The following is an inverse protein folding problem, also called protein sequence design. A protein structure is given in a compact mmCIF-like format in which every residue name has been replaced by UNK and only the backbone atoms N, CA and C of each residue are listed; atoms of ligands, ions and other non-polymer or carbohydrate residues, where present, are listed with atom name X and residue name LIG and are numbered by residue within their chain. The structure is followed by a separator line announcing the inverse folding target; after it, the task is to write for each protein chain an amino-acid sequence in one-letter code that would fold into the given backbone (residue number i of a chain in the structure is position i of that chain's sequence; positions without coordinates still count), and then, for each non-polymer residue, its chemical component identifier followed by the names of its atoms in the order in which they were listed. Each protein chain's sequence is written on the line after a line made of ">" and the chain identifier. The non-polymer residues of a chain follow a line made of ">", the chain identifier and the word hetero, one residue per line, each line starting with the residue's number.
data_IF_095561315123
#
_entry.id   IF_095561315123
#
_cell.length_a   1.000
_cell.length_b   1.000
_cell.length_c   1.000
_cell.angle_alpha   90.00
_cell.angle_beta   90.00
_cell.angle_gamma   90.00
#
_symmetry.space_group_name_H-M   'P 1'
#
loop_
_entity.id
_entity.type
_entity.pdbx_description
1 polymer ?
#
# COMPACT_ATOMS: atom_id res chain seq x y z
N UNK A 1 6.33 18.77 3.52
CA UNK A 1 6.41 17.07 4.01
C UNK A 1 7.14 16.96 4.83
N UNK A 2 7.17 16.58 6.43
CA UNK A 2 8.25 15.76 7.23
C UNK A 2 7.86 14.39 6.58
N UNK A 3 9.90 14.45 6.22
CA UNK A 3 10.74 12.94 6.23
C UNK A 3 10.84 12.63 7.30
N UNK A 4 11.35 11.03 7.38
CA UNK A 4 11.63 10.57 8.62
C UNK A 4 12.09 9.11 8.04
N UNK A 5 14.04 8.80 8.26
CA UNK A 5 14.25 7.59 7.80
C UNK A 5 13.82 6.51 8.54
N UNK A 6 13.06 5.88 8.03
CA UNK A 6 12.98 4.68 8.51
C UNK A 6 14.12 3.74 9.43
N UNK A 7 13.27 2.88 10.05
CA UNK A 7 14.23 1.81 10.80
C UNK A 7 14.43 0.46 10.14
N UNK A 8 15.22 -0.03 9.25
CA UNK A 8 14.54 -1.53 9.20
C UNK A 8 14.19 -2.62 9.85
N UNK A 9 12.89 -3.14 9.57
CA UNK A 9 12.33 -4.10 10.43
C UNK A 9 12.63 -5.33 9.64
N UNK A 10 12.74 -5.82 8.75
CA UNK A 10 13.39 -7.06 7.95
C UNK A 10 13.62 -7.06 6.55
N UNK A 11 14.57 -7.98 6.39
CA UNK A 11 14.82 -8.22 5.11
C UNK A 11 14.66 -9.65 3.98
N UNK A 12 14.03 -9.64 2.93
CA UNK A 12 13.64 -10.60 1.83
C UNK A 12 14.77 -10.96 0.66
N UNK A 13 15.10 -12.44 0.58
CA UNK A 13 15.74 -12.47 -0.72
C UNK A 13 14.70 -13.45 -1.28
N UNK A 14 14.83 -13.18 -3.04
CA UNK A 14 14.29 -14.06 -3.60
C UNK A 14 15.38 -15.62 -3.71
N UNK A 15 14.64 -16.65 -4.42
CA UNK A 15 15.44 -17.57 -4.14
C UNK A 15 16.81 -17.33 -5.20
N UNK A 16 17.04 -16.59 -6.25
CA UNK A 16 18.60 -16.44 -6.81
C UNK A 16 19.29 -15.84 -5.47
N UNK A 17 18.90 -15.47 -4.39
CA UNK A 17 19.85 -14.30 -3.68
C UNK A 17 19.79 -12.94 -4.20
N UNK A 18 19.60 -12.44 -5.70
CA UNK A 18 19.82 -11.45 -6.26
C UNK A 18 18.89 -10.02 -5.73
N UNK A 19 17.90 -10.55 -5.64
CA UNK A 19 16.70 -9.53 -5.64
C UNK A 19 16.97 -9.33 -3.52
N UNK A 20 17.07 -8.18 -3.41
CA UNK A 20 16.99 -7.74 -1.68
C UNK A 20 16.02 -6.51 -1.55
N UNK A 21 14.91 -7.74 -0.45
CA UNK A 21 13.51 -6.38 -0.10
C UNK A 21 13.83 -5.99 1.04
N UNK A 22 14.09 -5.34 1.55
CA UNK A 22 13.76 -4.90 3.08
C UNK A 22 12.59 -3.52 3.36
N UNK A 23 11.73 -4.22 4.27
CA UNK A 23 11.29 -3.20 5.14
C UNK A 23 11.39 -2.49 6.32
N UNK A 24 10.86 -1.27 5.83
CA UNK A 24 11.47 -0.35 6.78
C UNK A 24 9.87 0.04 7.32
N UNK A 25 10.46 1.12 8.81
CA UNK A 25 9.28 1.77 8.88
C UNK A 25 9.60 2.80 9.88
N UNK A 26 9.22 3.67 10.13
CA UNK A 26 8.56 5.27 11.30
C UNK A 26 7.29 5.00 12.19
N UNK A 27 6.87 5.60 12.94
CA UNK A 27 6.28 5.68 14.08
C UNK A 27 6.39 7.04 14.09
N UNK A 28 5.07 8.05 13.38
CA UNK A 28 4.77 8.98 14.09
C UNK A 28 4.15 9.46 15.18
N UNK A 29 5.14 11.02 16.18
CA UNK A 29 5.01 11.36 17.11
C UNK A 29 5.44 12.41 17.54
N UNK A 30 4.60 13.17 18.08
CA UNK A 30 3.35 13.28 19.05
C UNK A 30 2.17 12.54 18.18
N UNK A 31 1.14 12.03 18.86
CA UNK A 31 0.33 11.36 18.29
C UNK A 31 -0.71 12.44 18.05
N UNK A 32 -1.08 12.68 16.61
CA UNK A 32 -1.95 13.69 15.98
C UNK A 32 -3.40 12.79 15.30
N UNK A 33 -4.22 13.95 15.36
CA UNK A 33 -5.93 13.25 14.94
C UNK A 33 -5.85 13.08 13.48
N UNK A 34 -4.95 14.17 12.81
CA UNK A 34 -4.79 14.13 11.16
C UNK A 34 -3.26 13.61 10.76
N UNK A 35 -2.97 13.04 10.05
CA UNK A 35 -1.50 12.48 9.68
C UNK A 35 -1.58 12.94 8.28
N UNK A 36 -1.25 13.74 8.00
CA UNK A 36 -1.14 14.18 6.36
C UNK A 36 0.31 14.06 5.80
N UNK A 37 0.24 13.42 4.49
CA UNK A 37 1.70 13.36 3.96
C UNK A 37 2.73 13.01 4.16
N UNK A 38 2.49 11.96 5.11
CA UNK A 38 4.08 12.00 6.25
C UNK A 38 4.80 10.72 5.20
N UNK A 39 5.94 11.31 5.21
CA UNK A 39 6.98 10.30 3.95
C UNK A 39 8.07 9.49 5.34
N UNK A 40 7.67 8.29 5.15
CA UNK A 40 8.90 7.35 5.38
C UNK A 40 9.97 7.44 4.50
N UNK A 41 11.06 7.18 4.50
CA UNK A 41 12.52 6.82 3.62
C UNK A 41 12.82 5.78 3.73
N UNK A 42 13.30 5.16 2.96
CA UNK A 42 14.54 3.69 2.76
C UNK A 42 15.82 4.23 3.01
N UNK A 43 16.01 4.11 4.39
CA UNK A 43 17.05 4.37 4.98
C UNK A 43 18.65 3.62 4.18
N UNK A 44 18.51 3.13 2.93
CA UNK A 44 19.60 2.51 2.42
C UNK A 44 19.47 3.40 0.94
N UNK A 45 20.80 3.76 0.70
CA UNK A 45 21.16 4.66 -0.40
C UNK A 45 21.05 3.76 -1.79
N UNK A 46 21.15 2.77 -1.61
CA UNK A 46 21.26 1.87 -2.76
C UNK A 46 19.75 1.50 -3.39
N UNK A 47 18.82 1.76 -2.36
CA UNK A 47 17.46 0.93 -2.49
C UNK A 47 16.66 1.76 -3.10
N UNK A 48 15.19 1.48 -3.80
CA UNK A 48 14.33 2.35 -4.23
C UNK A 48 13.04 2.06 -3.30
N UNK A 49 12.39 2.82 -3.43
CA UNK A 49 10.64 2.47 -2.62
C UNK A 49 9.96 1.80 -3.95
N UNK A 50 9.45 0.80 -3.46
CA UNK A 50 8.59 0.19 -4.28
C UNK A 50 6.97 -0.37 -3.94
N UNK A 51 6.76 -0.23 -2.46
CA UNK A 51 5.99 -0.50 -2.08
C UNK A 51 5.95 0.16 -0.39
N UNK A 52 4.70 0.05 0.34
CA UNK A 52 4.76 0.48 1.63
C UNK A 52 3.20 0.43 2.35
N UNK A 53 2.73 0.70 3.17
CA UNK A 53 1.70 0.87 3.89
C UNK A 53 1.72 1.71 5.41
N UNK A 54 0.30 1.27 5.45
CA UNK A 54 0.62 2.26 7.09
C UNK A 54 -0.54 1.69 8.12
N UNK A 55 -0.47 1.23 9.55
CA UNK A 55 -1.53 1.25 10.66
C UNK A 55 -1.68 2.44 11.42
N UNK A 56 -2.85 2.75 11.14
CA UNK A 56 -3.19 3.45 12.00
C UNK A 56 -4.01 2.68 13.01
N UNK A 57 -4.99 3.51 13.49
CA UNK A 57 -5.46 2.80 14.89
C UNK A 57 -7.06 1.95 14.69
N UNK A 58 -7.34 0.82 15.43
CA UNK A 58 -8.67 0.42 15.27
C UNK A 58 -9.71 0.79 16.18
N UNK A 59 -9.45 1.72 17.35
CA UNK A 59 -9.94 2.04 18.94
C UNK A 59 -9.34 2.99 19.62
N UNK A 60 -9.85 3.75 20.99
CA UNK A 60 -11.61 3.79 20.96
C UNK A 60 -12.16 4.32 19.68
N UNK A 61 -12.02 5.03 18.88
CA UNK A 61 -12.99 5.66 17.72
C UNK A 61 -12.48 5.09 16.18
N UNK A 62 -11.08 4.77 16.32
CA UNK A 62 -10.19 4.67 15.02
C UNK A 62 -9.77 5.70 14.23
N UNK A 63 -9.05 5.44 13.42
CA UNK A 63 -8.41 6.28 12.40
C UNK A 63 -8.22 5.49 11.11
N UNK A 64 -8.50 6.36 9.80
CA UNK A 64 -8.66 5.31 8.68
C UNK A 64 -7.72 6.26 7.75
N UNK A 65 -7.40 5.24 6.93
CA UNK A 65 -6.69 5.64 5.58
C UNK A 65 -6.76 6.18 4.58
N UNK A 66 -6.21 6.94 4.22
CA UNK A 66 -6.39 8.40 3.16
C UNK A 66 -5.39 8.39 1.89
N UNK A 67 -4.04 8.24 2.43
CA UNK A 67 -3.16 7.86 1.50
C UNK A 67 -2.46 6.59 1.72
N UNK A 68 -1.40 6.46 0.54
CA UNK A 68 -0.16 5.37 0.48
C UNK A 68 0.08 5.16 -0.90
N UNK A 69 1.24 5.69 -1.12
CA UNK A 69 1.62 5.67 -2.40
C UNK A 69 3.37 6.29 -2.04
N UNK A 70 4.13 5.70 -3.64
CA UNK A 70 5.76 6.32 -3.38
C UNK A 70 5.37 7.57 -3.71
N UNK A 71 6.84 8.20 -2.89
CA UNK A 71 7.08 9.61 -3.37
C UNK A 71 7.74 9.49 -4.75
N UNK A 72 8.01 10.52 -5.32
CA UNK A 72 8.54 11.34 -6.61
C UNK A 72 9.89 10.35 -6.93
N UNK A 73 10.70 11.19 -6.15
CA UNK A 73 12.12 9.90 -6.33
C UNK A 73 12.07 8.57 -6.36
N UNK A 74 11.61 7.76 -5.60
CA UNK A 74 11.32 6.79 -5.04
C UNK A 74 12.60 6.43 -4.15
N UNK A 75 12.35 7.37 -3.23
CA UNK A 75 13.02 7.26 -1.80
C UNK A 75 12.47 7.01 -0.79
N UNK A 76 11.06 6.70 -1.11
CA UNK A 76 10.69 6.63 0.33
C UNK A 76 8.81 6.31 -0.57
N UNK A 77 8.19 6.08 0.64
CA UNK A 77 6.89 6.25 1.08
C UNK A 77 5.79 7.01 1.45
N UNK A 78 5.12 8.07 1.16
CA UNK A 78 3.94 8.81 1.31
C UNK A 78 2.37 7.96 2.03
N UNK A 79 1.88 8.53 3.41
CA UNK A 79 0.73 7.69 3.81
C UNK A 79 -0.16 9.02 4.30
N UNK A 80 -1.02 8.80 4.43
CA UNK A 80 -2.19 9.65 5.01
C UNK A 80 -3.23 8.65 5.73
N UNK A 81 -3.52 9.57 7.13
CA UNK A 81 -4.56 8.82 7.30
C UNK A 81 -5.23 9.63 8.52
N UNK A 82 -6.65 9.59 9.18
CA UNK A 82 -7.23 10.54 9.88
C UNK A 82 -8.53 9.47 10.79
N UNK A 83 -8.73 9.95 11.87
CA UNK A 83 -9.64 10.40 12.52
C UNK A 83 -11.34 10.31 11.94
N UNK A 84 -12.44 10.22 12.30
CA UNK A 84 -13.62 10.85 11.30
C UNK A 84 -14.77 10.86 12.53
N UNK A 85 -15.18 11.62 12.27
CA UNK A 85 -16.26 12.19 13.04
C UNK A 85 -16.25 12.68 14.34
N UNK A 86 -15.42 11.83 15.03
CA UNK A 86 -14.61 11.57 16.85
C UNK A 86 -13.24 11.93 16.71
N UNK A 87 -13.56 12.72 17.18
CA UNK A 87 -11.33 13.32 17.49
C UNK A 87 -11.11 12.61 18.25
N UNK A 88 -10.09 11.38 17.79
CA UNK A 88 -8.49 10.70 18.25
C UNK A 88 -6.97 11.15 17.94
N UNK A 89 -6.70 11.42 18.98
CA UNK A 89 -5.20 11.65 18.68
C UNK A 89 -4.47 10.33 18.64
N UNK A 90 -3.54 9.54 17.82
CA UNK A 90 -3.10 8.31 17.98
C UNK A 90 -1.28 8.56 16.94
N UNK A 91 -0.87 8.11 17.11
CA UNK A 91 0.73 7.73 16.68
C UNK A 91 0.46 6.54 15.12
N UNK A 92 0.56 7.17 14.23
CA UNK A 92 0.63 6.26 12.57
C UNK A 92 1.58 5.82 12.45
N UNK A 93 1.99 4.35 11.98
CA UNK A 93 2.95 3.93 11.60
C UNK A 93 2.88 3.60 10.29
N UNK A 94 4.09 4.22 9.75
CA UNK A 94 4.27 4.24 8.55
C UNK A 94 5.42 3.04 8.05
N UNK A 95 5.24 2.56 6.99
CA UNK A 95 5.91 1.42 6.14
C UNK A 95 6.43 1.90 4.42
N UNK A 96 7.44 1.56 4.13
CA UNK A 96 8.12 1.51 3.09
C UNK A 96 9.02 0.33 2.61
N UNK A 97 8.85 -0.10 1.54
CA UNK A 97 9.32 -1.51 0.93
C UNK A 97 10.77 -1.19 0.12
N UNK A 98 12.19 -1.20 0.46
CA UNK A 98 13.19 -0.56 -0.16
C UNK A 98 13.30 -1.96 -1.08
N UNK A 99 13.78 -1.97 -2.42
CA UNK A 99 14.04 -2.81 -3.34
C UNK A 99 15.70 -2.32 -3.63
N UNK A 100 16.60 -3.74 -3.89
CA UNK A 100 17.97 -3.52 -4.73
C UNK A 100 17.82 -5.03 -5.37
N UNK A 101 18.66 -4.79 -6.28
CA UNK A 101 19.06 -5.90 -7.19
C UNK A 101 20.38 -5.80 -7.50
N UNK A 102 20.83 -7.35 -7.38
CA UNK A 102 22.76 -7.63 -6.84
C UNK A 102 22.96 -7.21 -8.71
N UNK A 103 24.23 -6.29 -8.98
CA UNK A 103 24.84 -6.40 -10.37
C UNK A 103 23.41 -5.20 -10.78
N UNK A 104 23.06 -3.99 -9.90
CA UNK A 104 22.64 -3.02 -10.69
C UNK A 104 22.56 -1.69 -9.91
N UNK A 105 23.07 -0.92 -9.86
CA UNK A 105 23.70 0.54 -9.54
C UNK A 105 21.47 0.98 -8.64
N UNK A 106 21.21 1.72 -7.99
CA UNK A 106 20.28 2.32 -7.65
C UNK A 106 19.78 3.41 -9.08
N UNK A 107 20.34 3.57 -9.58
CA UNK A 107 20.23 4.98 -11.07
C UNK A 107 19.33 3.56 -12.20
N UNK A 108 20.45 2.88 -12.30
CA UNK A 108 20.05 1.54 -12.99
C UNK A 108 18.41 1.05 -12.94
N UNK A 109 17.95 0.66 -11.80
CA UNK A 109 17.30 0.12 -10.92
C UNK A 109 15.75 1.33 -11.21
N UNK A 110 16.03 2.81 -10.88
CA UNK A 110 14.92 3.25 -11.05
C UNK A 110 14.94 3.09 -12.57
N UNK A 111 15.78 3.36 -13.86
CA UNK A 111 15.22 3.75 -14.85
C UNK A 111 14.54 2.22 -15.66
N UNK A 112 14.37 1.27 -14.74
CA UNK A 112 13.86 0.36 -15.28
C UNK A 112 12.60 0.09 -14.46
N UNK A 113 12.18 1.48 -13.13
CA UNK A 113 10.72 1.12 -12.94
C UNK A 113 9.78 2.41 -13.84
N UNK A 114 8.33 1.53 -13.52
CA UNK A 114 7.36 2.43 -14.43
C UNK A 114 6.34 2.50 -13.39
N UNK A 115 5.83 3.96 -13.53
CA UNK A 115 4.82 4.49 -12.76
C UNK A 115 3.39 4.75 -13.46
N UNK A 116 2.58 4.14 -13.75
CA UNK A 116 0.83 4.73 -14.21
C UNK A 116 0.60 5.63 -13.06
N UNK A 117 -0.17 6.36 -13.52
CA UNK A 117 -1.58 7.01 -12.57
C UNK A 117 -2.90 7.25 -13.42
N UNK A 118 -3.78 6.92 -12.53
CA UNK A 118 -5.26 7.46 -12.47
C UNK A 118 -5.66 8.03 -12.08
N UNK A 119 -6.72 9.12 -12.52
CA UNK A 119 -7.51 9.73 -11.41
C UNK A 119 -9.00 9.49 -11.59
N UNK A 120 -9.94 8.97 -10.35
CA UNK A 120 -11.32 8.79 -10.66
C UNK A 120 -12.10 10.56 -11.42
N UNK A 121 -11.57 11.23 -11.04
CA UNK A 121 -12.52 12.73 -10.75
C UNK A 121 -13.47 12.57 -9.45
N UNK A 122 -14.03 13.94 -8.81
CA UNK A 122 -14.61 13.84 -7.85
C UNK A 122 -16.00 13.30 -7.75
N UNK A 123 -16.23 12.45 -6.56
CA UNK A 123 -17.12 11.25 -6.16
C UNK A 123 -17.38 11.28 -5.12
N UNK A 124 -18.60 11.05 -4.99
CA UNK A 124 -18.81 10.07 -3.12
C UNK A 124 -18.01 9.21 -2.93
N UNK A 125 -18.16 8.09 -3.82
CA UNK A 125 -17.72 6.55 -4.11
C UNK A 125 -16.50 6.63 -5.22
N UNK A 126 -15.85 7.00 -5.25
CA UNK A 126 -14.75 7.05 -6.52
C UNK A 126 -13.71 6.42 -6.22
N UNK A 127 -13.68 5.58 -7.60
CA UNK A 127 -12.85 4.50 -7.84
C UNK A 127 -12.11 4.33 -9.30
N UNK A 128 -10.42 4.23 -9.04
CA UNK A 128 -9.71 4.44 -10.31
C UNK A 128 -8.86 3.02 -10.19
N UNK A 129 -8.26 2.78 -11.53
CA UNK A 129 -7.39 2.08 -11.98
C UNK A 129 -6.61 1.82 -12.91
N UNK A 130 -5.24 2.01 -12.33
CA UNK A 130 -4.10 2.46 -13.22
C UNK A 130 -3.45 1.42 -13.87
N UNK A 131 -3.13 1.09 -15.24
CA UNK A 131 -2.82 0.05 -16.03
C UNK A 131 -1.32 0.13 -16.62
N UNK A 132 -0.87 -0.65 -16.78
CA UNK A 132 0.74 -1.02 -17.37
C UNK A 132 0.11 -1.33 -18.65
N UNK A 133 1.20 -0.69 -19.86
CA UNK A 133 1.19 -0.66 -21.06
C UNK A 133 1.64 -2.27 -21.84
N UNK A 134 1.90 -3.02 -20.99
CA UNK A 134 2.24 -4.04 -21.91
C UNK A 134 2.82 -5.42 -20.89
N UNK A 135 2.29 -6.48 -20.52
CA UNK A 135 2.35 -7.34 -19.65
C UNK A 135 4.09 -8.03 -20.44
N UNK A 136 4.19 -7.67 -20.99
CA UNK A 136 5.66 -8.32 -22.14
C UNK A 136 6.91 -7.54 -21.44
N UNK A 137 6.37 -6.37 -21.09
CA UNK A 137 7.69 -5.33 -21.03
C UNK A 137 7.34 -5.02 -19.72
N UNK A 138 6.49 -5.33 -19.03
CA UNK A 138 6.73 -4.73 -17.15
C UNK A 138 5.94 -5.43 -16.78
N UNK A 139 6.41 -5.82 -15.24
CA UNK A 139 5.80 -6.61 -14.35
C UNK A 139 5.47 -6.07 -12.72
N UNK A 140 3.78 -6.16 -12.95
CA UNK A 140 3.59 -4.92 -11.85
C UNK A 140 4.23 -5.83 -10.57
N UNK A 141 4.63 -4.81 -9.29
CA UNK A 141 5.07 -5.11 -7.87
C UNK A 141 5.09 -4.23 -6.86
N UNK A 142 4.19 -3.59 -7.07
CA UNK A 142 3.17 -2.64 -6.33
C UNK A 142 2.21 -2.10 -6.97
N UNK A 143 1.54 -1.04 -5.96
CA UNK A 143 0.33 0.06 -6.23
C UNK A 143 0.39 0.48 -4.74
N UNK A 144 -0.58 1.51 -5.10
CA UNK A 144 -0.96 2.45 -3.85
C UNK A 144 -2.35 3.79 -4.47
N UNK A 145 -2.79 3.91 -3.12
CA UNK A 145 -3.54 5.36 -3.67
C UNK A 145 -3.60 7.13 -2.94
N UNK A 146 -4.00 7.58 -3.55
CA UNK A 146 -4.14 8.96 -2.27
C UNK A 146 -5.75 9.33 -2.71
N UNK A 147 -6.24 9.91 -1.78
CA UNK A 147 -7.52 10.40 -1.78
C UNK A 147 -7.16 11.96 -1.18
N UNK A 148 -7.68 12.99 -2.46
CA UNK A 148 -7.29 14.34 -2.51
C UNK A 148 -8.63 14.57 -1.63
N UNK A 149 -8.72 15.08 -0.67
CA UNK A 149 -10.06 15.32 0.73
C UNK A 149 -9.41 16.37 1.01
N UNK A 150 -10.96 16.93 1.65
CA UNK A 150 -10.77 18.10 2.45
C UNK A 150 -12.03 17.71 3.38
N UNK A 151 -12.27 18.36 4.60
CA UNK A 151 -13.51 18.32 5.61
C UNK A 151 -13.65 16.95 5.73
N UNK A 152 -14.85 16.46 5.56
CA UNK A 152 -15.07 15.00 6.11
C UNK A 152 -14.28 14.33 5.39
N UNK A 153 -14.59 14.39 4.18
CA UNK A 153 -13.62 13.50 3.21
C UNK A 153 -13.79 12.22 2.91
N UNK A 154 -13.11 11.61 1.67
CA UNK A 154 -13.57 9.91 1.48
C UNK A 154 -12.02 9.34 2.18
N UNK A 155 -12.68 8.54 2.78
CA UNK A 155 -11.78 7.30 2.66
C UNK A 155 -11.78 5.82 2.79
N UNK A 156 -10.86 5.17 2.62
CA UNK A 156 -10.16 4.35 1.78
C UNK A 156 -10.60 3.38 2.04
N UNK A 157 -11.27 2.09 0.83
CA UNK A 157 -12.07 0.79 1.15
C UNK A 157 -11.42 -0.21 0.07
N UNK A 158 -10.36 0.57 -0.78
CA UNK A 158 -9.53 -0.39 -1.64
C UNK A 158 -8.38 0.22 -2.08
N UNK A 159 -7.27 -0.75 -2.34
CA UNK A 159 -6.07 -0.38 -3.25
C UNK A 159 -5.61 -1.82 -3.08
N UNK A 160 -5.44 -2.40 -4.87
CA UNK A 160 -4.99 -3.96 -4.43
C UNK A 160 -4.78 -3.86 -6.29
N UNK A 161 -4.31 -5.15 -6.77
CA UNK A 161 -4.11 -5.61 -8.00
C UNK A 161 -5.36 -6.40 -8.21
N UNK A 162 -5.86 -5.28 -9.32
CA UNK A 162 -7.12 -5.56 -9.93
C UNK A 162 -6.94 -7.10 -11.58
N UNK A 163 -5.78 -7.16 -12.16
CA UNK A 163 -5.20 -7.64 -13.05
C UNK A 163 -3.65 -7.89 -12.51
N UNK A 164 -3.34 -8.83 -13.52
CA UNK A 164 -1.92 -9.15 -13.75
C UNK A 164 -0.88 -7.25 -14.12
N UNK A 165 -1.80 -7.05 -14.93
CA UNK A 165 -0.98 -5.43 -14.79
C UNK A 165 -1.95 -4.38 -14.54
N UNK A 166 -2.53 -4.50 -13.90
CA UNK A 166 -3.12 -2.98 -13.10
C UNK A 166 -3.20 -2.95 -11.51
N UNK A 167 -3.83 -1.97 -11.19
CA UNK A 167 -3.82 -1.72 -9.55
C UNK A 167 -5.34 -0.56 -9.75
N UNK A 168 -6.02 -0.98 -8.74
CA UNK A 168 -7.46 -0.61 -8.56
C UNK A 168 -7.39 -0.23 -7.22
N UNK A 169 -8.46 1.31 -7.03
CA UNK A 169 -8.59 2.09 -5.50
C UNK A 169 -9.71 2.50 -5.53
N UNK A 170 -10.32 2.36 -4.40
CA UNK A 170 -11.83 2.68 -3.44
C UNK A 170 -11.39 3.44 -2.88
N UNK A 171 -12.33 4.96 -2.40
CA UNK A 171 -12.36 5.76 -1.30
C UNK A 171 -13.98 5.91 -1.27
N UNK A 172 -14.65 6.03 -0.27
CA UNK A 172 -15.98 6.90 0.06
C UNK A 172 -16.01 7.26 1.16
N UNK A 173 -17.27 8.87 0.66
CA UNK A 173 -17.46 9.60 1.93
C UNK A 173 -18.11 8.31 2.81
N UNK A 174 -18.39 9.22 4.38
CA UNK A 174 -18.95 8.13 5.41
C UNK A 174 -19.67 9.34 6.23
N UNK A 175 -21.09 8.55 6.12
CA UNK A 175 -22.01 10.14 7.54
C UNK A 175 -22.21 10.79 6.97
N UNK A 176 -21.09 11.55 6.34
CA UNK A 176 -21.70 12.99 6.17
C UNK A 176 -21.07 13.25 4.69
N UNK A 177 -21.55 13.93 3.99
CA UNK A 177 -20.97 13.44 2.06
C UNK A 177 -20.23 14.72 1.78
N UNK A 178 -18.94 14.01 1.62
CA UNK A 178 -17.54 14.93 0.91
C UNK A 178 -17.21 14.66 -0.24
N UNK A 179 -17.73 14.78 -1.72
CA UNK A 179 -16.91 13.74 -2.60
C UNK A 179 -15.40 14.41 -2.96
N UNK A 180 -14.70 13.39 -3.16
CA UNK A 180 -12.96 13.68 -3.33
C UNK A 180 -12.55 13.00 -4.44
N UNK A 181 -11.34 12.77 -5.20
CA UNK A 181 -11.36 12.71 -5.77
C UNK A 181 -10.18 11.49 -5.42
N UNK A 182 -10.20 10.25 -5.83
CA UNK A 182 -9.27 9.35 -6.04
C UNK A 182 -7.92 8.74 -7.11
N UNK A 183 -6.70 9.04 -6.82
CA UNK A 183 -5.58 8.77 -7.46
C UNK A 183 -5.34 7.18 -7.77
N UNK A 184 -5.66 6.36 -8.67
CA UNK A 184 -4.39 5.23 -8.52
C UNK A 184 -2.65 5.31 -8.87
N UNK A 185 -2.02 4.43 -8.13
CA UNK A 185 -0.77 4.45 -8.65
C UNK A 185 -0.63 2.74 -9.00
N UNK A 186 0.01 2.38 -9.79
CA UNK A 186 0.09 1.06 -10.50
C UNK A 186 2.18 1.18 -10.32
N UNK A 187 3.03 0.43 -9.66
CA UNK A 187 4.25 0.52 -9.83
C UNK A 187 4.79 -0.68 -10.55
N UNK A 188 5.63 -0.85 -11.62
CA UNK A 188 6.57 -1.66 -12.47
C UNK A 188 7.53 -1.92 -12.37
N UNK A 189 8.09 -2.76 -12.82
CA UNK A 189 9.45 -3.01 -13.44
C UNK A 189 9.74 -3.50 -14.75
N UNK A 190 10.49 -3.22 -15.59
CA UNK A 190 10.73 -3.82 -16.87
C UNK A 190 11.40 -5.20 -16.53
N UNK A 191 10.12 -6.15 -17.60
CA UNK A 191 10.56 -7.48 -17.33
C UNK A 191 12.06 -7.97 -17.55
N UNK A 192 12.82 -7.26 -18.51
CA UNK A 192 13.82 -7.56 -18.83
C UNK A 192 14.46 -6.75 -17.96
N UNK A 193 15.64 -7.11 -16.95
CA UNK A 193 16.73 -6.79 -16.26
C UNK A 193 18.31 -6.77 -17.27
N UNK A 194 19.11 -6.53 -17.02
CA UNK A 194 20.39 -6.83 -17.41
C UNK A 194 21.10 -8.13 -16.83
N UNK A 195 20.37 -8.30 -15.64
CA UNK A 195 20.57 -9.14 -14.41
C UNK A 195 20.03 -10.48 -14.66
N UNK A 196 18.80 -10.59 -15.48
CA UNK A 196 17.97 -11.74 -15.82
C UNK A 196 16.28 -11.03 -15.70
N UNK A 197 15.59 -11.95 -16.21
CA UNK A 197 14.15 -11.67 -16.24
C UNK A 197 12.82 -11.66 -14.65
N UNK A 198 12.65 -11.17 -14.58
CA UNK A 198 11.84 -10.62 -13.58
C UNK A 198 10.21 -11.57 -13.78
N UNK A 199 10.28 -11.73 -12.88
CA UNK A 199 8.71 -12.68 -12.48
C UNK A 199 8.27 -12.19 -11.37
N UNK A 200 6.38 -12.33 -11.29
CA UNK A 200 5.83 -11.49 -9.73
C UNK A 200 5.00 -12.69 -9.47
N UNK A 201 4.55 -12.52 -8.41
CA UNK A 201 3.03 -13.86 -7.91
C UNK A 201 2.49 -13.01 -7.12
N UNK A 202 1.10 -13.09 -7.25
CA UNK A 202 0.03 -12.49 -6.41
C UNK A 202 -0.50 -13.69 -5.26
N UNK A 203 -0.72 -13.57 -4.25
CA UNK A 203 -1.02 -13.97 -3.14
C UNK A 203 -2.45 -13.58 -2.61
N UNK A 204 -3.39 -14.04 -2.22
CA UNK A 204 -4.11 -13.65 -1.56
C UNK A 204 -5.01 -14.57 -0.21
N UNK A 205 -5.70 -13.74 0.65
CA UNK A 205 -6.55 -14.42 2.15
C UNK A 205 -7.82 -13.47 2.06
N UNK A 206 -9.15 -14.34 2.11
CA UNK A 206 -9.75 -13.97 2.54
C UNK A 206 -10.12 -13.59 3.95
N UNK A 207 -10.44 -12.73 4.68
CA UNK A 207 -10.94 -12.77 6.18
C UNK A 207 -12.94 -13.13 5.99
N UNK A 208 -13.64 -13.92 7.07
CA UNK A 208 -15.00 -13.89 6.91
C UNK A 208 -15.65 -12.63 7.60
N UNK A 209 -17.03 -12.55 7.39
CA UNK A 209 -17.92 -11.22 7.36
C UNK A 209 -17.76 -10.74 8.94
N UNK A 210 -17.16 -9.63 8.84
CA UNK A 210 -17.33 -9.39 10.81
C UNK A 210 -17.19 -7.55 10.45
N UNK A 211 -17.55 -7.12 11.79
CA UNK A 211 -17.13 -5.48 11.80
C UNK A 211 -15.91 -5.34 11.47
N UNK A 212 -14.99 -6.09 12.15
CA UNK A 212 -13.26 -5.19 11.97
C UNK A 212 -12.88 -7.24 11.02
N UNK A 213 -13.00 -7.14 10.03
CA UNK A 213 -12.23 -8.27 9.40
C UNK A 213 -10.34 -7.71 9.47
N UNK A 214 -10.04 -8.58 8.99
CA UNK A 214 -8.45 -8.75 9.08
C UNK A 214 -8.25 -10.21 8.44
N UNK A 215 -7.31 -9.98 7.40
CA UNK A 215 -6.63 -11.35 6.40
C UNK A 215 -5.21 -10.80 6.39
N UNK A 216 -4.04 -12.25 6.36
CA UNK A 216 -2.62 -11.93 5.60
C UNK A 216 -2.54 -13.07 5.05
N UNK A 217 -1.89 -12.44 3.87
CA UNK A 217 -1.74 -12.82 2.60
C UNK A 217 -0.22 -13.00 2.84
N UNK A 218 0.31 -13.94 2.23
CA UNK A 218 1.83 -14.98 2.62
C UNK A 218 1.94 -15.32 0.98
N UNK A 219 3.27 -14.91 0.40
CA UNK A 219 4.23 -15.21 -0.62
C UNK A 219 4.68 -16.46 -0.32
N UNK A 220 4.47 -16.99 -1.73
CA UNK A 220 4.77 -18.78 -2.14
C UNK A 220 6.59 -18.58 -2.13
N UNK A 221 7.04 -19.64 -1.19
CA UNK A 221 8.75 -19.57 -1.34
C UNK A 221 9.11 -18.87 -2.13
N UNK A 222 10.22 -18.52 -2.50
CA UNK A 222 11.39 -18.18 -3.42
C UNK A 222 11.17 -17.06 -3.99
N UNK A 223 10.01 -16.05 -3.65
CA UNK A 223 9.79 -14.47 -4.32
C UNK A 223 10.13 -13.68 -2.63
N UNK A 224 10.47 -12.60 -2.86
CA UNK A 224 10.92 -11.49 -2.21
C UNK A 224 9.66 -10.39 -2.22
N UNK A 225 8.89 -10.11 -0.91
CA UNK A 225 7.69 -9.23 -0.89
C UNK A 225 8.05 -7.80 -1.43
N UNK A 226 7.44 -7.54 -2.51
CA UNK A 226 7.76 -5.95 -3.06
C UNK A 226 6.35 -5.18 -2.71
N UNK A 227 4.76 -5.89 -2.33
CA UNK A 227 3.89 -5.01 -1.65
C UNK A 227 2.86 -5.50 -1.26
N UNK A 228 1.83 -5.21 -0.98
CA UNK A 228 0.59 -5.64 -1.12
C UNK A 228 -0.90 -5.02 -0.82
N UNK A 229 -1.80 -4.98 -0.37
CA UNK A 229 -3.14 -4.53 -0.91
C UNK A 229 -4.26 -5.34 -0.17
N UNK A 230 -5.34 -4.46 0.06
CA UNK A 230 -6.65 -4.65 0.15
C UNK A 230 -8.12 -4.45 -0.63
N UNK A 231 -9.16 -5.50 -0.50
CA UNK A 231 -10.45 -4.99 -0.84
C UNK A 231 -10.86 -5.31 0.01
N UNK A 232 -12.22 -4.36 0.41
CA UNK A 232 -13.31 -4.05 1.45
C UNK A 232 -13.98 -4.53 0.39
N UNK A 233 -15.25 -5.75 0.73
CA UNK A 233 -16.02 -5.80 0.30
C UNK A 233 -17.74 -5.46 1.06
N UNK A 234 -17.55 -4.45 0.76
CA UNK A 234 -18.93 -4.06 1.32
C UNK A 234 -20.12 -3.68 0.63
N UNK A 235 -21.22 -2.91 1.79
CA UNK A 235 -22.33 -2.64 0.87
C UNK A 235 -22.75 -1.49 1.54
N UNK A 236 -23.80 -1.07 2.05
CA UNK A 236 -24.15 0.24 2.84
C UNK A 236 -23.42 1.16 3.37
N UNK A 237 -23.37 1.43 4.58
CA UNK A 237 -22.30 2.00 5.37
C UNK A 237 -20.81 1.56 5.49
N UNK A 238 -20.68 0.37 5.49
CA UNK A 238 -19.56 -1.07 4.93
C UNK A 238 -18.10 -0.33 5.95
N UNK A 239 -16.97 -1.29 5.38
CA UNK A 239 -15.61 -0.76 6.67
C UNK A 239 -15.24 0.00 5.27
N UNK A 240 -13.67 0.71 6.56
CA UNK A 240 -13.10 1.50 5.82
C UNK A 240 -11.74 1.20 6.60
N UNK A 241 -11.20 1.28 5.43
CA UNK A 241 -9.49 0.31 5.88
C UNK A 241 -8.51 1.48 6.84
N UNK A 242 -7.40 0.28 7.71
CA UNK A 242 -7.23 1.47 8.62
C UNK A 242 -5.68 0.52 8.79
N UNK A 243 -5.46 -0.58 8.03
CA UNK A 243 -4.04 -1.33 8.29
C UNK A 243 -3.98 -1.91 6.86
N UNK A 244 -2.81 -1.41 6.14
CA UNK A 244 -2.16 -2.18 5.19
C UNK A 244 -0.93 -2.16 6.03
N UNK A 245 -0.14 -3.45 5.93
CA UNK A 245 0.94 -3.53 6.64
C UNK A 245 2.14 -4.68 6.08
N UNK A 246 2.96 -4.37 5.53
CA UNK A 246 3.98 -5.40 5.33
C UNK A 246 4.40 -6.18 6.30
N UNK A 247 5.10 -7.66 5.94
CA UNK A 247 5.56 -8.33 7.00
C UNK A 247 6.72 -7.62 8.00
N UNK A 248 6.80 -7.82 9.24
CA UNK A 248 7.50 -7.41 9.65
C UNK A 248 8.19 -8.93 10.51
N UNK A 249 8.10 -9.99 9.82
CA UNK A 249 8.46 -10.90 10.68
C UNK A 249 8.90 -12.14 9.30
N UNK A 250 9.93 -13.11 9.63
CA UNK A 250 10.35 -13.93 8.65
C UNK A 250 9.56 -14.35 7.24
N UNK A 251 8.30 -14.59 7.31
CA UNK A 251 7.39 -15.05 6.50
C UNK A 251 7.21 -13.84 5.37
N UNK A 252 7.39 -13.88 4.56
CA UNK A 252 7.00 -12.64 3.01
C UNK A 252 5.60 -12.41 3.37
N UNK A 253 4.61 -11.58 3.58
CA UNK A 253 3.59 -11.52 3.97
C UNK A 253 2.68 -10.32 4.04
N UNK A 254 1.90 -10.02 3.81
CA UNK A 254 1.03 -8.62 3.72
C UNK A 254 -0.18 -8.60 4.44
N UNK A 255 -0.33 -8.18 5.30
CA UNK A 255 -1.70 -7.87 6.51
C UNK A 255 -2.54 -6.80 5.83
N UNK A 256 -4.02 -6.95 6.01
CA UNK A 256 -4.91 -5.83 6.29
C UNK A 256 -6.16 -5.74 6.58
N UNK A 257 -6.66 -4.73 7.78
CA UNK A 257 -7.61 -4.81 8.73
C UNK A 257 -8.72 -3.35 7.98
N UNK A 258 -9.74 -3.69 7.82
CA UNK A 258 -11.00 -2.92 7.85
C UNK A 258 -11.60 -2.91 9.27
N UNK A 259 -12.39 -1.58 9.09
CA UNK A 259 -13.46 -1.61 10.29
C UNK A 259 -15.07 -0.86 9.92
N UNK A 260 -15.93 -1.25 10.22
CA UNK A 260 -17.44 -0.62 10.16
C UNK A 260 -17.00 0.78 11.29
N UNK A 261 -17.31 1.90 11.10
CA UNK A 261 -17.27 3.17 11.69
C UNK A 261 -18.25 3.75 11.86
N UNK A 262 -18.97 3.97 13.10
CA UNK A 262 -20.02 4.67 13.63
C UNK A 262 -21.33 3.85 13.33
N UNK A 263 -21.46 3.11 12.67
CA UNK A 263 -23.24 2.36 12.10
C UNK A 263 -22.15 1.47 11.71
N UNK A 264 -22.62 0.14 12.53
CA UNK A 264 -22.30 -1.01 12.00
C UNK A 264 -22.37 -1.56 10.96
N UNK A 265 -21.92 -2.15 10.36
CA UNK A 265 -21.99 -2.81 8.78
C UNK A 265 -21.11 -3.90 8.41
N UNK A 266 -21.25 -5.12 8.82
CA UNK A 266 -20.29 -6.16 9.02
C UNK A 266 -19.51 -6.81 7.27
N UNK A 267 -18.38 -6.12 6.86
CA UNK A 267 -17.96 -6.74 5.69
C UNK A 267 -16.43 -7.69 5.66
N UNK A 268 -16.47 -8.10 3.87
CA UNK A 268 -15.36 -8.91 3.79
C UNK A 268 -14.61 -8.27 3.62
N UNK A 269 -13.28 -8.48 3.72
CA UNK A 269 -11.98 -8.28 3.24
C UNK A 269 -10.95 -9.13 2.50
N UNK A 270 -10.39 -8.82 1.59
CA UNK A 270 -9.61 -9.91 0.45
C UNK A 270 -8.39 -8.98 0.68
N UNK A 271 -7.06 -9.72 1.58
CA UNK A 271 -5.68 -9.31 1.56
C UNK A 271 -5.05 -9.60 0.41
N UNK A 272 -4.35 -8.69 -0.20
CA UNK A 272 -2.96 -9.32 -1.32
C UNK A 272 -1.89 -8.75 -0.99
N UNK A 273 -0.65 -10.07 -1.36
CA UNK A 273 1.00 -10.05 -1.45
C UNK A 273 1.27 -9.94 -2.84
N UNK A 274 2.70 -9.30 -2.95
CA UNK A 274 2.99 -9.28 -4.52
C UNK A 274 4.36 -9.39 -4.18
N UNK A 275 4.57 -10.18 -5.04
CA UNK A 275 6.46 -10.36 -4.70
C UNK A 275 7.26 -10.53 -5.72
N UNK A 276 8.50 -10.83 -5.87
CA UNK A 276 9.21 -10.79 -7.52
C UNK A 276 10.29 -11.68 -7.07
N UNK A 277 11.08 -12.38 -8.23
CA UNK A 277 12.00 -13.01 -8.56
C UNK A 277 12.64 -12.86 -9.56
N UNK A 278 14.17 -12.89 -9.60
CA UNK A 278 14.63 -13.21 -10.51
C UNK A 278 14.99 -14.84 -11.16
N UNK A 279 14.66 -14.82 -13.00
CA UNK A 279 15.19 -16.25 -13.06
C UNK A 279 15.99 -16.05 -14.59
#
# INVERSE_FOLDING_TARGET
>A
MLSSVGTRLNTFHDASGRVTVSVFSHRGNPPQQHWIDETVLVGDGDMVAIGGGATAVEYPQGALLTASYPNDDLSGWTVSAKDHVDAQAYELVSYVIGLKIAGMSRDELLRSVYIARADSGVAPHPEAEAGLPSSNDYVLVGGGFRVDWHGAGNLATASFPATETSWKVRSKDHLVSDPANIRAYAIALRRQLRVGTVYNTFTRADAGRSPHPAAVASLTPGFALTGGGAEVHWNGSGNLLWKLEPATAQTPSFTAASKDHHVPDPATLTAYAVGIRLG
#
